data_IF_946633463290
#
_entry.id   IF_946633463290
#
_cell.length_a   1.000
_cell.length_b   1.000
_cell.length_c   1.000
_cell.angle_alpha   90.00
_cell.angle_beta   90.00
_cell.angle_gamma   90.00
#
_symmetry.space_group_name_H-M   'P 1'
#
loop_
_entity.id
_entity.type
_entity.pdbx_description
1 polymer ?
#
# COMPACT_ATOMS: atom_id res chain seq x y z
N UNK A 1 6.86 4.99 0.17
CA UNK A 1 8.08 6.01 0.40
C UNK A 1 8.62 7.43 -0.80
N UNK A 2 8.44 8.30 0.17
CA UNK A 2 8.86 9.71 -0.41
C UNK A 2 10.00 9.61 -1.14
N UNK A 3 9.87 10.52 -2.66
CA UNK A 3 10.64 10.34 -3.60
C UNK A 3 11.75 11.08 -3.57
N UNK A 4 11.77 11.78 -2.22
CA UNK A 4 13.26 12.87 -2.13
C UNK A 4 14.02 12.10 -1.15
N UNK A 5 13.43 11.14 -0.18
CA UNK A 5 14.32 10.38 0.79
C UNK A 5 14.59 8.78 -0.03
N UNK A 6 14.23 8.45 -0.87
CA UNK A 6 14.27 7.36 -1.39
C UNK A 6 15.06 6.26 -1.45
N UNK A 7 16.20 6.88 -1.72
CA UNK A 7 17.46 6.47 -1.77
C UNK A 7 17.91 5.40 -0.23
N UNK A 8 17.57 6.47 0.78
CA UNK A 8 17.97 6.28 2.28
C UNK A 8 17.11 5.18 2.49
N UNK A 9 15.69 5.58 2.63
CA UNK A 9 14.98 4.91 2.81
C UNK A 9 14.87 3.03 2.57
N UNK A 10 15.65 2.95 1.42
CA UNK A 10 15.34 1.57 1.02
C UNK A 10 16.39 0.70 1.20
N UNK A 11 18.00 1.16 1.69
CA UNK A 11 18.88 0.86 2.92
C UNK A 11 18.78 0.73 4.05
N UNK A 12 17.24 1.26 4.64
CA UNK A 12 16.42 0.63 5.69
C UNK A 12 15.93 -0.27 5.85
N UNK A 13 15.54 -0.71 4.78
CA UNK A 13 14.90 -2.26 3.99
C UNK A 13 15.37 -3.02 3.32
N UNK A 14 16.31 -3.16 3.35
CA UNK A 14 17.39 -3.64 2.12
C UNK A 14 17.68 -5.20 3.17
N UNK A 15 17.22 -5.06 4.26
CA UNK A 15 17.01 -6.37 4.84
C UNK A 15 16.15 -7.89 4.42
N UNK A 16 15.23 -7.05 4.04
CA UNK A 16 14.22 -7.91 2.88
C UNK A 16 14.59 -9.19 1.81
N UNK A 17 15.39 -8.74 1.68
CA UNK A 17 15.70 -9.29 0.62
C UNK A 17 15.35 -8.80 -1.25
N UNK A 18 14.47 -8.62 -1.20
CA UNK A 18 13.72 -7.55 -2.05
C UNK A 18 14.20 -6.45 -2.46
N UNK A 19 15.10 -6.41 -3.61
CA UNK A 19 15.54 -4.58 -3.34
C UNK A 19 15.30 -4.29 -4.81
N UNK A 20 15.94 -2.88 -5.38
CA UNK A 20 15.96 -2.36 -7.12
C UNK A 20 17.40 -1.97 -7.07
N UNK A 21 17.79 -2.70 -8.37
CA UNK A 21 19.54 -2.61 -8.76
C UNK A 21 19.74 -0.98 -8.77
N UNK A 22 20.82 -1.02 -8.34
CA UNK A 22 21.99 0.46 -8.24
C UNK A 22 21.47 1.28 -9.71
N UNK A 23 20.92 1.01 -10.78
CA UNK A 23 20.61 1.72 -11.84
C UNK A 23 19.25 1.94 -11.61
N UNK A 24 18.16 1.01 -11.51
CA UNK A 24 16.93 1.12 -11.17
C UNK A 24 16.76 1.91 -9.92
N UNK A 25 17.26 2.51 -9.07
CA UNK A 25 17.82 3.07 -8.16
C UNK A 25 18.10 4.86 -8.29
N UNK A 26 18.57 4.69 -9.22
CA UNK A 26 19.19 6.30 -9.84
C UNK A 26 18.30 6.61 -11.02
N UNK A 27 17.92 5.77 -11.41
CA UNK A 27 16.44 6.26 -12.39
C UNK A 27 14.97 6.71 -12.00
N UNK A 28 14.62 5.73 -10.90
CA UNK A 28 13.70 6.29 -10.10
C UNK A 28 14.31 7.57 -9.27
N UNK A 29 15.14 7.91 -8.85
CA UNK A 29 15.58 8.92 -7.91
C UNK A 29 15.25 10.30 -8.95
N UNK A 30 15.30 10.19 -9.84
CA UNK A 30 15.07 11.40 -10.78
C UNK A 30 13.67 11.47 -12.10
N UNK A 31 13.27 10.42 -11.95
CA UNK A 31 11.83 10.06 -12.99
C UNK A 31 11.23 10.19 -12.11
N UNK A 32 10.92 10.01 -10.27
CA UNK A 32 9.81 10.66 -9.70
C UNK A 32 9.68 12.12 -9.64
N UNK A 33 11.06 12.45 -9.39
CA UNK A 33 10.73 13.86 -9.29
C UNK A 33 10.26 14.85 -10.86
N UNK A 34 10.58 14.33 -11.51
CA UNK A 34 9.84 15.04 -13.34
C UNK A 34 8.76 14.52 -13.18
N UNK A 35 7.92 13.04 -12.22
CA UNK A 35 6.78 13.37 -12.14
C UNK A 35 6.53 14.03 -11.39
N UNK A 36 6.80 14.66 -10.33
CA UNK A 36 5.92 15.30 -9.40
C UNK A 36 6.06 16.67 -9.60
N UNK A 37 6.64 17.34 -10.76
CA UNK A 37 6.92 18.54 -11.13
C UNK A 37 5.65 18.47 -12.44
N UNK A 38 5.89 17.53 -13.64
CA UNK A 38 5.09 17.43 -15.05
C UNK A 38 3.43 17.19 -14.04
N UNK A 39 3.13 16.61 -13.08
CA UNK A 39 1.92 16.00 -12.95
C UNK A 39 1.78 17.75 -11.92
N UNK A 40 2.09 18.43 -11.18
CA UNK A 40 2.16 19.36 -10.29
C UNK A 40 1.90 18.88 -8.82
N UNK A 41 1.83 17.59 -8.47
CA UNK A 41 1.94 16.76 -7.46
C UNK A 41 2.86 17.79 -6.44
N UNK A 42 2.30 17.72 -4.79
CA UNK A 42 2.50 18.42 -3.39
C UNK A 42 4.05 17.53 -3.57
N UNK A 43 3.42 16.28 -3.16
CA UNK A 43 4.20 14.98 -3.04
C UNK A 43 4.17 14.06 -4.01
N UNK A 44 4.89 12.88 -4.58
CA UNK A 44 5.33 11.41 -4.85
C UNK A 44 5.93 10.82 -4.06
N UNK A 45 5.14 9.45 -4.05
CA UNK A 45 5.59 8.30 -2.98
C UNK A 45 5.95 7.05 -3.87
N UNK A 46 7.10 6.88 -4.05
CA UNK A 46 6.96 5.27 -4.36
C UNK A 46 6.54 4.16 -3.92
N UNK A 47 6.13 3.69 -4.22
CA UNK A 47 4.87 2.66 -3.90
C UNK A 47 5.77 0.95 -3.74
N UNK A 48 5.87 1.11 -5.03
CA UNK A 48 6.62 -0.18 -4.85
C UNK A 48 6.80 -0.92 -6.00
N UNK A 49 6.94 -2.59 -6.08
CA UNK A 49 6.75 -3.18 -7.49
C UNK A 49 6.04 -4.48 -7.54
N UNK A 50 5.78 -4.57 -8.12
CA UNK A 50 4.93 -5.96 -8.63
C UNK A 50 6.10 -6.67 -9.96
N UNK A 51 6.37 -8.06 -9.45
CA UNK A 51 6.74 -8.70 -10.35
C UNK A 51 6.04 -9.64 -11.23
N UNK A 52 5.74 -9.48 -12.61
CA UNK A 52 5.34 -10.82 -13.53
C UNK A 52 6.10 -11.25 -13.68
N UNK A 53 5.90 -12.39 -14.50
CA UNK A 53 6.60 -13.32 -15.27
C UNK A 53 8.07 -13.15 -16.21
N UNK A 54 7.08 -11.99 -17.12
CA UNK A 54 8.24 -11.36 -18.35
C UNK A 54 8.56 -10.27 -18.17
N UNK A 55 8.19 -9.48 -17.39
CA UNK A 55 8.26 -7.96 -16.58
C UNK A 55 8.08 -7.68 -15.53
N UNK A 56 8.10 -6.16 -14.56
CA UNK A 56 7.77 -6.07 -13.32
C UNK A 56 7.17 -4.22 -13.83
N UNK A 57 5.88 -4.23 -12.80
CA UNK A 57 5.79 -2.83 -12.68
C UNK A 57 6.05 -1.98 -11.73
N UNK A 58 6.42 -0.88 -11.55
CA UNK A 58 6.54 0.09 -10.91
C UNK A 58 5.95 1.17 -10.55
N UNK A 59 5.34 1.41 -9.28
CA UNK A 59 4.30 1.70 -8.52
C UNK A 59 4.61 3.38 -8.42
N UNK A 60 3.95 4.55 -8.91
CA UNK A 60 4.61 5.84 -8.01
C UNK A 60 2.75 6.50 -7.44
N UNK A 61 2.51 7.15 -6.79
CA UNK A 61 1.33 7.79 -6.79
C UNK A 61 1.80 9.42 -6.20
N UNK A 62 0.91 9.91 -6.54
CA UNK A 62 1.09 11.31 -6.61
C UNK A 62 -0.08 11.81 -5.87
N UNK A 63 0.50 12.73 -4.45
CA UNK A 63 -0.40 13.28 -3.30
C UNK A 63 -0.48 14.85 -3.86
N UNK A 64 -1.79 14.97 -3.39
CA UNK A 64 -2.30 16.03 -3.37
C UNK A 64 -2.16 17.01 -1.65
N UNK A 65 -3.37 18.27 -1.54
CA UNK A 65 -2.59 18.84 -0.33
C UNK A 65 -3.57 17.79 0.74
N UNK A 66 -4.73 17.35 0.83
CA UNK A 66 -5.50 16.39 1.71
C UNK A 66 -4.57 15.09 1.07
N UNK A 67 -4.18 14.51 2.33
CA UNK A 67 -3.25 13.59 2.47
C UNK A 67 -3.95 11.89 1.93
N UNK A 68 -5.71 11.96 2.65
CA UNK A 68 -6.30 10.85 2.65
C UNK A 68 -7.75 11.20 1.43
N UNK A 69 -7.20 11.85 0.58
CA UNK A 69 -7.80 12.15 -0.65
C UNK A 69 -7.78 11.12 -1.66
N UNK A 70 -8.22 10.99 -2.40
CA UNK A 70 -7.22 9.48 -4.11
C UNK A 70 -6.53 9.90 -4.52
N UNK A 71 -5.83 8.72 -4.17
CA UNK A 71 -4.32 9.25 -5.05
C UNK A 71 -3.88 9.09 -6.55
N UNK A 72 -3.06 10.07 -6.96
CA UNK A 72 -3.17 9.56 -8.54
C UNK A 72 -1.88 8.72 -8.66
N UNK A 73 -2.63 7.20 -9.18
CA UNK A 73 -1.71 6.01 -9.40
C UNK A 73 -0.70 5.87 -10.54
N UNK A 74 0.56 5.96 -10.83
CA UNK A 74 1.14 5.89 -12.18
C UNK A 74 1.68 4.36 -12.29
N UNK A 75 2.02 3.54 -13.15
CA UNK A 75 3.06 2.62 -13.47
C UNK A 75 3.94 2.94 -14.33
N UNK A 76 5.22 2.14 -14.43
CA UNK A 76 6.17 2.19 -15.43
C UNK A 76 6.55 0.62 -15.53
N UNK A 77 7.40 0.02 -16.41
CA UNK A 77 7.46 -0.97 -16.99
C UNK A 77 8.89 -0.86 -17.03
N UNK A 78 9.72 0.18 -16.73
CA UNK A 78 10.78 0.69 -17.41
C UNK A 78 11.96 1.87 -15.97
N UNK A 79 10.95 2.25 -15.28
CA UNK A 79 11.41 3.70 -14.10
C UNK A 79 11.48 4.77 -15.00
N UNK A 80 11.34 4.99 -16.19
CA UNK A 80 11.33 6.13 -16.99
C UNK A 80 10.62 6.38 -17.95
N UNK A 81 8.89 5.87 -18.47
CA UNK A 81 7.82 6.36 -18.96
C UNK A 81 7.19 6.11 -17.67
N UNK A 82 5.71 6.66 -17.55
CA UNK A 82 4.96 6.77 -16.08
C UNK A 82 3.83 6.74 -17.03
N UNK A 83 2.59 5.81 -16.85
CA UNK A 83 1.85 6.21 -17.62
C UNK A 83 -0.04 5.86 -16.55
N UNK A 84 -0.66 6.60 -16.40
CA UNK A 84 -1.47 7.48 -15.31
C UNK A 84 -2.60 5.90 -15.06
N UNK A 85 -2.90 5.33 -14.09
CA UNK A 85 -3.87 4.28 -13.89
C UNK A 85 -5.29 5.41 -13.92
N UNK A 86 -6.23 4.63 -14.39
CA UNK A 86 -7.56 4.97 -14.15
C UNK A 86 -7.91 4.62 -12.45
N UNK A 87 -9.17 4.89 -11.47
CA UNK A 87 -9.36 4.84 -9.76
C UNK A 87 -9.86 3.18 -10.15
N UNK A 88 -9.38 2.67 -9.25
CA UNK A 88 -10.17 1.56 -8.75
C UNK A 88 -11.77 1.77 -8.73
N UNK A 89 -12.40 0.57 -9.60
CA UNK A 89 -13.61 0.20 -9.71
C UNK A 89 -14.11 -0.98 -8.93
N UNK A 90 -15.12 -0.88 -7.74
CA UNK A 90 -15.55 -2.16 -6.98
C UNK A 90 -15.49 -2.64 -7.70
N UNK A 91 -16.09 -3.42 -9.07
CA UNK A 91 -16.65 -4.08 -9.74
C UNK A 91 -14.86 -4.66 -10.35
N UNK A 92 -14.47 -4.53 -10.65
CA UNK A 92 -12.53 -4.33 -10.92
C UNK A 92 -12.13 -5.41 -9.67
N UNK A 93 -12.30 -4.74 -8.95
CA UNK A 93 -11.43 -5.18 -7.39
C UNK A 93 -12.49 -7.02 -7.28
N UNK A 94 -13.23 -6.77 -7.39
CA UNK A 94 -14.03 -8.26 -7.30
C UNK A 94 -13.58 -8.98 -8.27
N UNK A 95 -13.78 -9.03 -9.43
CA UNK A 95 -12.95 -9.38 -10.52
C UNK A 95 -11.75 -10.28 -10.16
N UNK A 96 -10.95 -9.17 -10.10
CA UNK A 96 -9.35 -9.39 -10.05
C UNK A 96 -8.96 -10.45 -8.60
N UNK A 97 -10.18 -10.86 -7.65
CA UNK A 97 -10.05 -11.61 -6.56
C UNK A 97 -10.55 -12.89 -6.87
N UNK A 98 -11.52 -13.34 -7.90
CA UNK A 98 -11.24 -14.45 -8.73
C UNK A 98 -10.00 -14.97 -9.23
N UNK A 99 -9.27 -13.93 -9.92
CA UNK A 99 -8.15 -14.73 -10.57
C UNK A 99 -6.64 -14.59 -9.69
N UNK A 100 -6.49 -15.94 -9.61
CA UNK A 100 -5.17 -16.34 -9.11
C UNK A 100 -3.77 -16.61 -9.65
N UNK A 101 -2.81 -16.76 -9.58
CA UNK A 101 -1.36 -16.25 -9.98
C UNK A 101 -0.46 -15.21 -10.57
N UNK A 102 0.62 -15.12 -11.04
CA UNK A 102 0.99 -13.93 -11.00
C UNK A 102 0.78 -13.60 -12.55
N UNK A 103 1.02 -11.55 -12.39
CA UNK A 103 1.13 -10.84 -13.73
C UNK A 103 2.17 -11.74 -14.58
N UNK A 104 1.42 -11.17 -15.85
CA UNK A 104 2.44 -11.64 -16.83
C UNK A 104 3.58 -10.23 -17.35
N UNK A 105 3.08 -9.28 -17.24
CA UNK A 105 4.21 -8.33 -17.00
C UNK A 105 3.75 -7.35 -17.98
N UNK A 106 2.34 -7.42 -19.07
CA UNK A 106 1.95 -6.73 -20.19
C UNK A 106 0.46 -6.30 -19.89
N UNK A 107 0.50 -4.88 -19.86
CA UNK A 107 -0.99 -4.42 -19.33
C UNK A 107 -2.01 -4.40 -20.23
N UNK A 108 -1.56 -4.75 -21.42
CA UNK A 108 -2.59 -5.27 -22.68
C UNK A 108 -2.92 -6.71 -22.48
N UNK A 109 -2.28 -7.47 -21.90
CA UNK A 109 -2.64 -8.85 -21.37
C UNK A 109 -3.94 -9.11 -21.16
N UNK A 110 -4.90 -9.93 -21.41
CA UNK A 110 -6.39 -10.46 -21.12
C UNK A 110 -6.40 -11.67 -20.58
N UNK A 111 -7.15 -11.59 -19.51
CA UNK A 111 -7.47 -12.83 -18.66
C UNK A 111 -8.51 -13.20 -19.24
N UNK A 112 -8.72 -15.06 -19.48
CA UNK A 112 -10.17 -15.44 -19.62
C UNK A 112 -10.11 -15.88 -18.20
N UNK A 113 -11.14 -16.20 -17.70
CA UNK A 113 -11.87 -16.52 -16.48
C UNK A 113 -12.36 -18.14 -16.67
N UNK A 114 -11.57 -18.96 -15.65
CA UNK A 114 -12.21 -20.31 -15.52
C UNK A 114 -13.83 -20.30 -15.12
N UNK A 115 -14.47 -21.30 -15.57
CA UNK A 115 -16.03 -21.21 -15.48
C UNK A 115 -16.59 -20.46 -14.58
N UNK A 116 -16.91 -18.96 -14.50
CA UNK A 116 -17.32 -18.45 -12.97
C UNK A 116 -18.70 -19.30 -13.01
N UNK A 117 -18.85 -19.51 -11.85
CA UNK A 117 -20.51 -19.88 -11.71
C UNK A 117 -21.55 -18.84 -12.08
N UNK A 118 -22.60 -19.15 -12.59
CA UNK A 118 -23.59 -18.24 -13.65
C UNK A 118 -24.38 -17.18 -12.92
N UNK A 119 -24.35 -17.38 -11.61
CA UNK A 119 -24.85 -16.30 -10.71
C UNK A 119 -23.78 -15.13 -10.49
N UNK A 120 -22.40 -15.40 -10.33
CA UNK A 120 -21.47 -14.56 -9.97
C UNK A 120 -20.85 -14.37 -11.69
N UNK A 121 -21.68 -14.82 -12.11
CA UNK A 121 -21.29 -14.00 -13.75
C UNK A 121 -22.39 -13.14 -14.40
N UNK A 122 -23.31 -13.11 -13.66
CA UNK A 122 -24.71 -12.64 -13.77
C UNK A 122 -24.30 -11.11 -12.90
N UNK A 123 -23.41 -11.28 -11.71
CA UNK A 123 -23.22 -10.52 -11.19
C UNK A 123 -22.49 -9.46 -11.89
N UNK A 124 -21.01 -9.57 -12.19
CA UNK A 124 -20.01 -8.98 -12.12
C UNK A 124 -19.77 -8.85 -14.03
N UNK A 125 -20.38 -9.36 -14.88
CA UNK A 125 -20.82 -8.85 -15.93
C UNK A 125 -22.12 -8.33 -16.88
N UNK A 126 -22.25 -7.31 -17.06
CA UNK A 126 -22.98 -6.39 -17.65
C UNK A 126 -23.05 -7.09 -18.85
N UNK A 127 -24.64 -7.47 -19.30
CA UNK A 127 -24.65 -7.48 -21.20
C UNK A 127 -23.52 -8.32 -22.37
N UNK A 128 -23.46 -9.50 -21.70
CA UNK A 128 -22.91 -11.10 -22.54
C UNK A 128 -21.77 -10.67 -23.33
N UNK A 129 -21.13 -9.65 -22.59
CA UNK A 129 -19.33 -9.61 -22.76
C UNK A 129 -18.84 -10.89 -22.34
N UNK A 130 -18.10 -11.57 -23.21
CA UNK A 130 -16.61 -12.48 -22.58
C UNK A 130 -16.18 -12.17 -21.53
N UNK A 131 -16.11 -12.67 -20.09
CA UNK A 131 -15.67 -12.52 -18.89
C UNK A 131 -14.33 -12.36 -19.09
N UNK A 132 -13.54 -11.17 -19.71
CA UNK A 132 -12.47 -10.72 -19.63
C UNK A 132 -11.60 -9.77 -19.21
N UNK A 133 -10.79 -9.96 -18.55
CA UNK A 133 -9.98 -8.63 -17.63
C UNK A 133 -8.46 -8.37 -18.24
N UNK A 134 -8.49 -7.18 -18.49
CA UNK A 134 -7.44 -6.77 -18.57
C UNK A 134 -6.60 -6.40 -17.40
N UNK A 135 -4.19 -6.38 -17.77
CA UNK A 135 -3.90 -7.39 -16.83
C UNK A 135 -3.92 -5.73 -16.03
N UNK A 136 -3.87 -4.53 -16.95
CA UNK A 136 -4.11 -3.24 -16.61
C UNK A 136 -5.18 -3.03 -15.75
N UNK A 137 -6.14 -3.51 -15.80
CA UNK A 137 -7.27 -3.16 -14.65
C UNK A 137 -7.33 -4.55 -13.15
N UNK A 138 -6.40 -5.32 -14.11
CA UNK A 138 -6.39 -6.04 -12.63
C UNK A 138 -5.34 -5.65 -11.75
N UNK A 139 -4.21 -5.03 -12.09
CA UNK A 139 -3.35 -4.40 -11.44
C UNK A 139 -3.59 -3.50 -10.97
N UNK A 140 -4.45 -2.30 -10.89
CA UNK A 140 -5.03 -1.58 -10.20
C UNK A 140 -6.30 -1.87 -9.16
N UNK A 141 -6.94 -2.90 -9.08
CA UNK A 141 -7.78 -3.35 -8.55
C UNK A 141 -6.91 -4.41 -7.32
N UNK A 142 -5.29 -5.17 -7.80
CA UNK A 142 -4.58 -5.30 -6.50
C UNK A 142 -3.99 -4.36 -5.90
N UNK A 143 -3.37 -3.23 -6.36
CA UNK A 143 -2.84 -2.01 -5.49
C UNK A 143 -4.03 -1.74 -4.98
N UNK A 144 -5.07 -1.93 -5.25
CA UNK A 144 -6.15 -1.25 -4.40
C UNK A 144 -6.53 -2.17 -3.32
N UNK A 145 -6.35 -3.80 -2.97
CA UNK A 145 -6.07 -4.04 -2.62
C UNK A 145 -5.14 -4.80 -1.28
N UNK A 146 -4.40 -4.03 -1.61
CA UNK A 146 -2.98 -4.21 -1.07
C UNK A 146 -3.03 -2.68 0.28
N UNK A 147 -3.33 -1.58 -0.70
CA UNK A 147 -3.29 -0.65 0.08
C UNK A 147 -4.64 -0.04 1.41
N UNK A 148 -5.32 -1.03 0.82
CA UNK A 148 -6.16 -1.51 2.04
C UNK A 148 -6.13 -2.32 3.06
N UNK A 149 -4.96 -3.08 2.45
CA UNK A 149 -4.42 -3.44 3.99
C UNK A 149 -3.48 -3.39 4.46
N UNK A 150 -2.93 -2.54 3.69
CA UNK A 150 -1.33 -2.40 4.05
C UNK A 150 -0.83 -0.95 3.71
N UNK A 151 -1.57 0.18 3.67
CA UNK A 151 -1.29 1.37 3.69
C UNK A 151 -0.84 1.73 5.20
N UNK A 152 0.25 2.12 5.67
CA UNK A 152 0.65 1.54 7.08
C UNK A 152 1.07 3.15 7.43
N UNK A 153 0.97 3.67 8.60
CA UNK A 153 1.19 5.13 9.56
C UNK A 153 1.80 4.76 11.13
N UNK A 154 2.73 5.12 11.61
CA UNK A 154 2.77 5.82 12.80
C UNK A 154 1.47 6.50 13.62
N UNK A 155 0.81 5.74 14.41
CA UNK A 155 -0.31 6.90 15.21
C UNK A 155 0.41 8.13 15.18
N UNK A 156 -0.48 9.24 15.46
CA UNK A 156 0.19 10.32 15.20
C UNK A 156 0.68 11.18 13.92
N UNK A 157 0.97 10.60 13.19
CA UNK A 157 1.85 10.95 12.13
C UNK A 157 0.66 11.99 11.31
N UNK A 158 -0.19 11.64 11.39
CA UNK A 158 -1.54 12.80 10.71
C UNK A 158 -1.90 13.23 11.63
N UNK A 159 -3.02 14.08 11.17
CA UNK A 159 -3.93 14.76 12.20
C UNK A 159 -5.29 14.75 11.07
N UNK A 160 -6.37 14.49 11.73
CA UNK A 160 -7.59 15.01 10.98
C UNK A 160 -8.51 16.33 11.58
N UNK A 161 -8.77 16.79 10.73
CA UNK A 161 -9.57 18.03 10.70
C UNK A 161 -10.65 17.71 10.94
N UNK A 162 -11.92 18.87 12.06
CA UNK A 162 -13.01 18.72 12.10
C UNK A 162 -13.77 18.93 10.37
N UNK A 163 -13.17 19.71 9.00
CA UNK A 163 -13.67 19.24 7.86
C UNK A 163 -13.63 17.78 7.27
N UNK A 164 -13.07 17.23 7.99
CA UNK A 164 -12.97 16.05 7.16
C UNK A 164 -10.86 15.87 6.74
N UNK A 165 -10.46 16.85 6.11
CA UNK A 165 -9.17 16.78 5.37
C UNK A 165 -8.28 16.48 6.49
N UNK A 166 -7.17 15.21 6.15
CA UNK A 166 -6.04 14.75 6.67
C UNK A 166 -5.03 15.49 6.38
N UNK A 167 -4.20 15.83 7.33
CA UNK A 167 -2.55 16.54 7.24
C UNK A 167 -1.69 16.28 7.84
N UNK A 168 -0.43 16.23 7.60
CA UNK A 168 0.71 16.11 8.28
C UNK A 168 0.72 16.56 9.79
N UNK A 169 1.22 15.90 10.99
CA UNK A 169 1.22 16.42 12.00
C UNK A 169 2.35 16.90 12.36
N UNK A 170 2.23 18.38 12.28
CA UNK A 170 3.73 18.94 12.22
C UNK A 170 4.64 18.64 13.78
N UNK A 171 3.78 18.24 14.71
CA UNK A 171 4.02 17.77 16.17
C UNK A 171 4.62 16.29 16.19
N UNK A 172 4.52 15.72 15.28
CA UNK A 172 5.11 14.43 15.57
C UNK A 172 6.23 14.35 15.21
N UNK A 173 6.88 13.94 16.42
CA UNK A 173 8.44 13.40 16.36
C UNK A 173 8.92 12.26 16.31
N UNK A 174 7.65 11.25 15.93
CA UNK A 174 8.62 9.64 16.06
C UNK A 174 7.97 9.55 17.24
N UNK A 175 7.64 7.54 16.83
CA UNK A 175 7.00 7.09 17.89
C UNK A 175 8.53 6.38 19.13
N UNK A 176 8.12 6.77 20.28
CA UNK A 176 9.32 6.38 21.47
C UNK A 176 9.69 4.64 20.86
N UNK A 177 10.82 4.33 21.41
CA UNK A 177 11.27 2.99 21.45
C UNK A 177 10.34 1.93 22.14
N UNK A 178 9.41 2.24 23.06
CA UNK A 178 8.69 1.60 23.59
C UNK A 178 7.32 1.27 22.80
N UNK A 179 6.82 2.44 22.04
CA UNK A 179 5.56 2.52 21.64
C UNK A 179 5.80 1.89 20.30
N UNK A 180 6.79 2.15 19.91
CA UNK A 180 7.34 1.73 18.06
C UNK A 180 7.96 -0.14 17.89
N UNK A 181 7.46 -0.42 19.21
CA UNK A 181 7.22 -2.50 19.45
C UNK A 181 6.65 -3.00 19.60
N UNK A 182 4.87 -1.81 19.51
CA UNK A 182 3.70 -2.42 19.38
C UNK A 182 3.07 -1.93 18.39
N UNK A 183 2.51 -3.02 17.91
CA UNK A 183 1.24 -2.97 16.53
C UNK A 183 0.31 -2.13 17.04
N UNK A 184 -0.21 -1.68 18.20
CA UNK A 184 -1.13 -0.81 18.40
C UNK A 184 -0.58 0.91 17.70
N UNK A 185 0.59 1.00 17.92
CA UNK A 185 1.46 2.22 17.49
C UNK A 185 1.07 2.52 16.29
N UNK A 186 0.72 2.14 14.87
CA UNK A 186 0.06 1.66 13.72
C UNK A 186 -0.74 1.44 13.24
N UNK A 187 -0.87 1.90 12.04
CA UNK A 187 -2.44 1.92 11.79
C UNK A 187 -2.74 2.30 10.17
N UNK A 188 -3.87 1.80 9.63
CA UNK A 188 -3.96 1.54 8.24
C UNK A 188 -4.35 3.07 7.43
N UNK A 189 -3.93 3.14 6.84
CA UNK A 189 -3.95 4.91 6.09
C UNK A 189 -4.66 4.55 4.68
N UNK A 190 -6.32 4.16 5.50
CA UNK A 190 -7.41 4.33 4.27
C UNK A 190 -8.78 4.14 5.06
N UNK A 191 -9.60 4.43 4.81
CA UNK A 191 -10.97 4.29 5.26
C UNK A 191 -11.17 3.25 6.61
N UNK A 192 -11.36 4.01 7.52
CA UNK A 192 -11.84 2.51 8.62
C UNK A 192 -13.25 2.22 8.80
N UNK A 193 -12.66 0.69 8.91
CA UNK A 193 -14.07 -0.18 9.09
C UNK A 193 -14.47 -0.82 10.16
N UNK A 194 -13.24 -0.93 11.06
CA UNK A 194 -13.73 -1.09 12.44
C UNK A 194 -13.63 -0.17 13.48
N UNK A 195 -13.62 1.15 13.28
CA UNK A 195 -14.04 2.40 13.91
C UNK A 195 -15.44 2.12 13.86
N UNK A 196 -16.29 2.39 13.13
CA UNK A 196 -17.24 2.55 12.52
C UNK A 196 -18.34 1.92 13.30
N UNK A 197 -17.66 0.35 14.00
CA UNK A 197 -18.08 -0.74 14.42
C UNK A 197 -18.21 -1.14 16.19
N UNK A 198 -17.14 0.48 16.88
CA UNK A 198 -16.71 0.22 17.70
C UNK A 198 -17.89 1.02 18.59
N UNK A 199 -18.00 0.50 20.08
CA UNK A 199 -19.33 0.78 20.99
C UNK A 199 -19.02 2.49 21.27
N UNK A 200 -20.15 3.51 22.17
CA UNK A 200 -19.73 4.56 22.05
C UNK A 200 -19.17 4.91 23.81
N UNK A 201 -18.72 4.05 24.35
CA UNK A 201 -17.89 3.31 25.50
C UNK A 201 -16.43 3.98 25.04
N UNK A 202 -16.29 3.00 23.91
CA UNK A 202 -14.91 2.66 23.44
C UNK A 202 -14.75 4.22 22.74
N UNK A 203 -15.46 4.89 21.87
CA UNK A 203 -15.37 5.72 20.86
C UNK A 203 -14.75 6.95 22.08
N UNK A 204 -15.41 6.66 23.62
CA UNK A 204 -15.10 8.25 24.61
C UNK A 204 -13.50 8.10 24.60
N UNK A 205 -13.01 6.99 24.76
CA UNK A 205 -11.57 7.00 24.77
C UNK A 205 -10.33 7.45 23.63
N UNK A 206 -11.26 7.51 22.55
CA UNK A 206 -10.60 7.83 21.41
C UNK A 206 -10.53 9.43 21.25
N UNK A 207 -9.11 10.36 20.53
CA UNK A 207 -8.58 11.51 20.04
C UNK A 207 -9.77 11.18 18.30
N UNK A 208 -10.75 11.98 18.40
CA UNK A 208 -11.13 12.16 16.82
C UNK A 208 -10.22 12.63 15.50
N UNK A 209 -9.13 13.21 16.40
CA UNK A 209 -7.93 14.03 15.38
C UNK A 209 -6.86 13.11 14.84
N UNK A 210 -6.62 12.20 16.05
CA UNK A 210 -5.61 11.20 15.98
C UNK A 210 -5.72 10.07 15.66
N UNK A 211 -7.02 9.37 16.38
CA UNK A 211 -7.33 7.94 16.08
C UNK A 211 -8.38 7.98 15.31
N UNK A 212 -8.46 8.17 14.05
CA UNK A 212 -9.07 8.01 13.18
C UNK A 212 -9.26 6.53 12.31
N UNK A 213 -8.52 6.66 11.99
CA UNK A 213 -7.94 4.67 11.63
C UNK A 213 -7.77 3.84 12.29
N UNK A 214 -8.05 2.61 11.66
CA UNK A 214 -8.00 1.23 12.32
C UNK A 214 -6.81 1.21 12.37
N UNK A 215 -6.17 0.50 13.48
CA UNK A 215 -5.13 -0.24 13.91
C UNK A 215 -4.53 -1.34 14.01
N UNK A 216 -3.27 -1.73 13.55
CA UNK A 216 -2.65 -3.13 12.88
C UNK A 216 -2.95 -4.14 14.30
N UNK A 217 -2.97 -3.92 15.28
CA UNK A 217 -3.03 -4.72 16.91
C UNK A 217 -4.56 -5.81 16.12
N UNK A 218 -5.70 -5.04 15.63
CA UNK A 218 -6.78 -5.96 15.18
C UNK A 218 -6.89 -6.37 13.80
N UNK A 219 -5.87 -6.52 13.52
CA UNK A 219 -6.45 -7.55 12.00
C UNK A 219 -6.24 -9.22 12.30
N UNK A 220 -7.03 -9.37 11.17
CA UNK A 220 -7.42 -10.77 10.72
C UNK A 220 -6.76 -11.53 9.59
N UNK A 221 -6.14 -12.66 9.70
CA UNK A 221 -5.79 -13.40 11.07
C UNK A 221 -4.67 -12.58 12.42
N UNK A 222 -4.94 -12.70 13.57
CA UNK A 222 -4.04 -12.82 14.43
C UNK A 222 -2.45 -13.15 14.29
N UNK A 223 -1.89 -12.00 14.05
CA UNK A 223 -0.18 -12.67 13.75
C UNK A 223 0.12 -12.28 12.13
N UNK A 224 -0.63 -11.52 11.89
CA UNK A 224 -0.53 -10.71 10.19
C UNK A 224 0.51 -10.13 10.10
N UNK A 225 1.18 -10.13 11.21
CA UNK A 225 2.47 -8.85 11.39
C UNK A 225 3.63 -9.56 12.27
N UNK A 226 4.91 -9.44 11.63
CA UNK A 226 5.84 -9.01 11.92
C UNK A 226 6.36 -8.10 12.66
N UNK A 227 6.74 -7.95 13.59
CA UNK A 227 7.85 -6.51 13.99
C UNK A 227 8.82 -7.01 14.98
N UNK A 228 10.00 -6.45 14.24
CA UNK A 228 11.21 -6.93 14.20
C UNK A 228 12.61 -5.09 14.51
N UNK A 229 13.51 -5.16 15.13
CA UNK A 229 14.50 -4.53 15.61
C UNK A 229 15.52 -4.80 14.45
N UNK A 230 15.81 -4.06 13.55
CA UNK A 230 16.91 -4.34 12.77
C UNK A 230 17.94 -2.88 12.94
N UNK A 231 19.11 -3.35 12.26
CA UNK A 231 20.12 -2.10 12.24
C UNK A 231 20.94 -2.06 13.77
N UNK A 232 21.01 -2.52 14.40
CA UNK A 232 21.75 -1.89 15.79
C UNK A 232 20.34 -2.06 16.70
N UNK A 233 18.64 -2.08 16.27
CA UNK A 233 17.91 -1.74 17.19
C UNK A 233 17.33 -0.20 16.64
N UNK A 234 18.24 0.66 15.94
CA UNK A 234 18.07 1.85 15.36
C UNK A 234 16.38 1.78 14.51
N UNK A 235 16.20 0.91 14.14
CA UNK A 235 15.01 0.66 13.02
C UNK A 235 14.33 -0.28 13.80
N UNK A 236 12.58 0.01 13.55
CA UNK A 236 11.59 -0.94 13.64
C UNK A 236 11.52 -1.39 11.97
N UNK A 237 11.47 -2.83 11.60
CA UNK A 237 10.56 -3.00 10.80
C UNK A 237 9.54 -3.90 10.61
N UNK A 238 8.23 -3.77 10.27
CA UNK A 238 7.14 -3.98 10.32
C UNK A 238 7.10 -4.71 9.21
N UNK A 239 6.64 -6.11 9.01
CA UNK A 239 6.31 -6.85 7.49
C UNK A 239 5.05 -8.08 7.53
N UNK A 240 4.53 -7.73 6.74
CA UNK A 240 3.05 -8.30 6.44
C UNK A 240 2.86 -9.91 5.91
N UNK A 241 2.82 -10.68 6.62
CA UNK A 241 2.48 -11.94 6.33
C UNK A 241 1.19 -12.54 5.34
N UNK A 242 0.56 -11.58 5.51
CA UNK A 242 -0.81 -12.08 4.38
C UNK A 242 -0.37 -11.30 2.55
N UNK A 243 0.50 -9.84 2.63
CA UNK A 243 0.98 -9.46 1.72
C UNK A 243 2.39 -9.62 1.55
N UNK A 244 2.93 -10.86 1.28
CA UNK A 244 4.40 -10.93 1.56
C UNK A 244 5.22 -9.79 0.22
N UNK A 245 6.22 -9.36 0.53
CA UNK A 245 6.75 -8.57 -0.47
C UNK A 245 6.61 -7.09 0.65
N UNK A 246 5.38 -6.78 1.32
CA UNK A 246 5.31 -5.39 2.04
C UNK A 246 6.48 -5.30 3.01
N UNK A 247 6.91 -4.26 3.10
CA UNK A 247 7.82 -3.68 4.11
C UNK A 247 8.03 -2.84 4.51
N UNK A 248 7.61 -2.46 6.16
CA UNK A 248 7.33 -1.05 6.19
C UNK A 248 8.32 -0.92 7.34
N UNK A 249 8.89 0.53 7.97
CA UNK A 249 10.02 0.77 8.80
C UNK A 249 9.64 2.19 8.87
N UNK A 250 10.02 2.14 10.65
CA UNK A 250 10.06 3.60 11.17
C UNK A 250 11.33 3.70 11.83
N UNK A 251 12.08 4.91 12.01
CA UNK A 251 13.25 5.31 12.88
C UNK A 251 12.88 6.02 13.81
N UNK A 252 12.52 5.20 15.48
CA UNK A 252 11.82 5.78 16.77
C UNK A 252 12.35 6.77 17.06
N UNK A 253 12.17 8.08 17.47
CA UNK A 253 12.18 9.63 17.84
C UNK A 253 12.69 10.75 16.68
N UNK A 254 12.17 9.83 15.69
CA UNK A 254 12.19 10.69 14.33
C UNK A 254 10.75 10.58 13.45
N UNK A 255 11.06 11.69 12.71
CA UNK A 255 9.52 12.12 11.73
C UNK A 255 9.76 10.81 10.40
N UNK A 256 10.81 9.79 10.41
CA UNK A 256 11.21 9.32 9.35
C UNK A 256 10.63 7.66 9.55
N UNK A 257 9.76 7.15 8.83
CA UNK A 257 9.42 6.32 7.96
C UNK A 257 8.74 6.07 6.67
N UNK A 258 7.85 5.07 6.37
CA UNK A 258 7.43 4.87 4.80
C UNK A 258 7.38 3.04 4.92
N UNK A 259 6.70 2.88 3.85
CA UNK A 259 6.69 1.17 3.30
C UNK A 259 7.19 0.81 1.73
N UNK A 260 7.01 0.43 1.35
CA UNK A 260 7.35 -0.35 -0.06
C UNK A 260 6.93 -1.79 0.13
N UNK A 261 6.33 -1.61 -1.35
CA UNK A 261 6.19 -2.68 -1.09
C UNK A 261 7.08 -3.91 -2.65
N UNK A 262 7.45 -5.04 -2.50
CA UNK A 262 8.75 -5.56 -3.55
C UNK A 262 7.99 -7.39 -3.19
N UNK A 263 6.91 -7.75 -4.07
CA UNK A 263 6.06 -8.85 -4.20
C UNK A 263 5.54 -9.02 -5.74
N UNK A 264 4.46 -10.41 -5.71
CA UNK A 264 4.10 -11.07 -6.80
C UNK A 264 2.63 -10.19 -6.86
N UNK A 265 2.02 -9.36 -6.02
CA UNK A 265 0.97 -9.28 -5.96
C UNK A 265 -0.08 -9.93 -5.75
N UNK A 266 0.02 -11.41 -5.43
CA UNK A 266 -0.63 -12.13 -4.28
C UNK A 266 -0.89 -12.10 -3.29
N UNK A 267 -2.16 -12.28 -2.69
CA UNK A 267 -2.47 -12.60 -1.08
C UNK A 267 -2.04 -14.05 -0.85
N UNK A 268 -1.81 -13.87 0.62
CA UNK A 268 -1.38 -15.34 0.93
C UNK A 268 -2.15 -15.87 1.94
N UNK A 269 -3.85 -16.30 0.93
CA UNK A 269 -5.07 -17.00 1.80
C UNK A 269 -4.67 -18.14 2.72
N UNK A 270 -3.20 -18.99 2.48
CA UNK A 270 -3.29 -19.90 3.79
C UNK A 270 -2.65 -19.71 4.84
N UNK A 271 -2.20 -18.09 5.09
CA UNK A 271 -1.79 -17.99 6.43
C UNK A 271 -2.69 -18.25 7.44
N UNK A 272 -3.93 -18.69 7.75
CA UNK A 272 -4.70 -18.83 8.91
C UNK A 272 -4.03 -20.54 9.12
N UNK A 273 -3.85 -20.93 8.12
CA UNK A 273 -3.47 -22.70 8.47
C UNK A 273 -1.89 -22.81 8.17
N UNK A 274 -1.03 -21.30 8.74
CA UNK A 274 0.50 -21.27 8.58
C UNK A 274 1.19 -20.98 9.99
N UNK A 275 -0.19 -20.16 10.84
CA UNK A 275 0.06 -19.51 12.07
C UNK A 275 -0.27 -20.46 12.75
#
# INVERSE_FOLDING_TARGET
MDARSLPAALELVAGGGAGLSPEQRAVLGTSLLLLQRDYRFERVWFWGRIQGVRGAYYIAEGLGPDRAAPRSRLYSLNCVQWSLLSPAMEEMVAQAEQLRGRFQGDPSFEYEYPEINAEDAERLFEDGKEPVIKEEARLIATIEQIDRAVGIIPRGAFVKTPLGTVHENRNFEGLSLMEAKKLSSYFHFTEPVNLKNKTPLEKANLNPSTDFLDSLEHDIPQGSWTVQLEKGGSVVVLRSLLWLGLTFYHVPMTKQYGYVYFGTGEKNLDLPFML
#
